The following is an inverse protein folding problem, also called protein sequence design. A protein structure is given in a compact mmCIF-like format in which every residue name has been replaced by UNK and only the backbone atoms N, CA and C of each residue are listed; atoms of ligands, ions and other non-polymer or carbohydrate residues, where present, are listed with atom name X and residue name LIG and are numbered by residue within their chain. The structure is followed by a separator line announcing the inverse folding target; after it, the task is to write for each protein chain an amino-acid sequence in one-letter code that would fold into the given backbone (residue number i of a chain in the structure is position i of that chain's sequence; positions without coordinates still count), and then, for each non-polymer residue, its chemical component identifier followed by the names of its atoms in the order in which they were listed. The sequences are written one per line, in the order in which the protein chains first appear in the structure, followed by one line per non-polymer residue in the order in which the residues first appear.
data_IF_017387545941
#
_entry.id   IF_017387545941
#
_cell.length_a   1.000
_cell.length_b   1.000
_cell.length_c   1.000
_cell.angle_alpha   90.00
_cell.angle_beta   90.00
_cell.angle_gamma   90.00
#
_symmetry.space_group_name_H-M   'P 1'
#
loop_
_entity.id
_entity.type
_entity.pdbx_description
1 polymer ?
#
# COMPACT_ATOMS: atom_id res chain seq x y z
N UNK A 1 -7.81 4.49 17.12
CA UNK A 1 -6.65 2.98 17.34
C UNK A 1 -7.13 2.24 18.08
N UNK A 2 -6.66 2.77 19.43
CA UNK A 2 -6.38 1.57 20.72
C UNK A 2 -7.98 0.79 20.64
N UNK A 3 -8.75 1.52 20.73
CA UNK A 3 -10.63 0.97 21.23
C UNK A 3 -10.56 -0.05 20.09
N UNK A 4 -9.93 0.46 18.98
CA UNK A 4 -10.54 -0.75 17.32
C UNK A 4 -9.63 -2.01 17.93
N UNK A 5 -8.47 -1.73 17.86
CA UNK A 5 -7.93 -3.15 18.45
C UNK A 5 -8.24 -3.86 19.69
N UNK A 6 -8.97 -2.91 20.92
CA UNK A 6 -9.76 -3.80 21.85
C UNK A 6 -10.82 -4.68 21.71
N UNK A 7 -11.57 -3.99 20.05
CA UNK A 7 -12.21 -4.82 20.00
C UNK A 7 -11.65 -5.75 18.95
N UNK A 8 -11.15 -5.58 18.31
CA UNK A 8 -10.37 -6.69 17.34
C UNK A 8 -10.10 -7.94 18.22
N UNK A 9 -9.52 -7.97 19.10
CA UNK A 9 -9.13 -9.00 20.12
C UNK A 9 -10.37 -9.44 20.90
N UNK A 10 -11.42 -8.70 21.77
CA UNK A 10 -11.99 -9.15 22.23
C UNK A 10 -13.59 -10.03 21.30
N UNK A 11 -13.75 -9.59 19.92
CA UNK A 11 -14.24 -10.25 18.74
C UNK A 11 -13.46 -11.45 18.28
N UNK A 12 -12.29 -11.38 18.34
CA UNK A 12 -11.69 -12.78 17.58
C UNK A 12 -11.90 -12.45 15.99
N UNK A 13 -11.66 -10.87 15.57
CA UNK A 13 -11.94 -10.89 14.15
C UNK A 13 -10.69 -9.84 13.45
N UNK A 14 -10.54 -9.82 12.24
CA UNK A 14 -9.83 -9.24 11.49
C UNK A 14 -10.43 -8.22 10.73
N UNK A 15 -9.15 -6.62 11.11
CA UNK A 15 -10.00 -5.48 10.66
C UNK A 15 -9.18 -5.00 9.77
N UNK A 16 -9.78 -4.08 8.75
CA UNK A 16 -8.98 -3.59 7.63
C UNK A 16 -9.26 -1.79 7.41
N UNK A 17 -8.51 -1.55 7.80
CA UNK A 17 -8.69 0.06 7.61
C UNK A 17 -8.12 0.71 6.22
N UNK A 18 -8.77 1.70 6.05
CA UNK A 18 -8.14 2.24 4.87
C UNK A 18 -7.90 3.62 5.56
N UNK A 19 -6.82 4.53 5.21
CA UNK A 19 -6.56 5.31 5.54
C UNK A 19 -5.83 6.65 4.41
N UNK A 20 -5.76 7.76 4.18
CA UNK A 20 -5.43 8.34 3.36
C UNK A 20 -4.17 8.82 4.12
N UNK A 21 -3.07 9.09 2.81
CA UNK A 21 -1.11 9.23 3.10
C UNK A 21 -1.36 11.09 3.24
N UNK A 22 -0.34 11.63 3.78
CA UNK A 22 0.12 12.64 3.97
C UNK A 22 0.61 13.07 2.66
N UNK A 23 0.48 14.09 1.87
CA UNK A 23 1.15 14.61 0.93
C UNK A 23 2.89 14.70 0.88
N UNK A 24 3.60 13.92 0.17
CA UNK A 24 4.82 13.91 1.05
C UNK A 24 5.71 15.33 0.28
N UNK A 25 6.57 16.23 0.39
CA UNK A 25 6.71 17.56 0.11
C UNK A 25 7.63 17.45 -1.23
N UNK A 26 8.33 16.40 -1.86
CA UNK A 26 8.79 16.47 -2.98
C UNK A 26 7.46 15.68 -3.90
N UNK A 27 7.92 14.39 -4.44
CA UNK A 27 7.09 13.98 -5.48
C UNK A 27 5.81 13.27 -4.73
N UNK A 28 4.74 13.54 -5.51
CA UNK A 28 3.41 13.45 -4.84
C UNK A 28 3.16 12.02 -4.89
N UNK A 29 2.55 10.88 -4.81
CA UNK A 29 2.04 9.55 -4.73
C UNK A 29 1.45 9.27 -6.01
N UNK A 30 0.90 10.36 -6.82
CA UNK A 30 -0.03 10.21 -7.93
C UNK A 30 1.14 9.88 -9.02
N UNK A 31 2.17 10.58 -8.80
CA UNK A 31 3.40 10.63 -9.88
C UNK A 31 4.68 9.51 -9.06
N UNK A 32 4.10 8.48 -8.50
CA UNK A 32 4.57 7.23 -7.86
C UNK A 32 6.00 7.36 -7.04
N UNK A 33 5.61 8.12 -6.42
CA UNK A 33 6.49 8.09 -5.33
C UNK A 33 6.22 7.05 -4.48
N UNK A 34 7.28 6.50 -3.68
CA UNK A 34 7.34 5.30 -2.40
C UNK A 34 6.47 5.68 -1.42
N UNK A 35 5.43 4.71 -0.46
CA UNK A 35 4.70 5.32 0.17
C UNK A 35 5.62 4.78 1.43
N UNK A 36 5.19 5.21 2.69
CA UNK A 36 5.92 5.14 3.91
C UNK A 36 5.18 4.69 5.18
N UNK A 37 5.24 4.55 6.25
CA UNK A 37 4.88 4.27 7.52
C UNK A 37 4.68 6.28 8.08
N UNK A 38 5.47 7.01 7.71
CA UNK A 38 5.89 8.49 8.34
C UNK A 38 4.79 9.33 7.46
N UNK A 39 4.39 8.50 6.56
CA UNK A 39 2.92 9.25 5.73
C UNK A 39 1.56 9.29 5.92
N UNK A 40 1.73 8.31 6.98
CA UNK A 40 0.12 7.62 7.23
C UNK A 40 -0.33 9.36 8.20
N UNK A 41 -1.50 9.31 7.48
CA UNK A 41 -2.23 11.09 8.09
C UNK A 41 -3.00 10.26 9.42
N UNK A 42 -2.87 11.10 10.04
CA UNK A 42 -3.78 10.97 11.39
C UNK A 42 -2.95 10.84 12.72
N UNK A 43 -2.38 9.41 12.55
CA UNK A 43 -1.87 9.37 13.86
C UNK A 43 -0.85 7.91 13.55
N UNK A 44 -0.13 8.32 14.24
CA UNK A 44 1.31 7.72 14.88
C UNK A 44 0.88 6.19 15.00
N UNK A 45 0.14 6.25 15.88
CA UNK A 45 -0.54 5.30 16.54
C UNK A 45 -1.14 3.93 15.75
N UNK A 46 -1.52 4.69 14.40
CA UNK A 46 -2.32 3.91 13.40
C UNK A 46 -0.79 2.74 12.91
N UNK A 47 0.04 3.39 12.57
CA UNK A 47 1.30 2.62 11.95
C UNK A 47 1.60 1.62 13.22
N UNK A 48 1.67 1.89 14.85
CA UNK A 48 2.56 1.27 15.34
C UNK A 48 1.33 -0.05 16.12
N UNK A 49 -0.09 0.45 15.82
CA UNK A 49 -1.23 -0.48 16.39
C UNK A 49 -1.38 -1.62 15.04
N UNK A 50 -0.93 -0.95 13.69
CA UNK A 50 -1.56 -2.17 12.82
C UNK A 50 -0.31 -3.10 12.75
N UNK A 51 -0.90 -4.75 12.19
CA UNK A 51 0.10 -5.72 11.97
C UNK A 51 0.74 -5.68 10.68
N UNK A 52 -0.10 -5.50 9.70
CA UNK A 52 0.54 -5.03 8.47
C UNK A 52 0.03 -3.88 7.70
N UNK A 53 0.68 -3.06 7.05
CA UNK A 53 0.50 -2.30 6.77
C UNK A 53 0.85 -1.66 5.09
N UNK A 54 0.11 -1.69 4.23
CA UNK A 54 0.27 -1.79 2.66
C UNK A 54 -0.01 -0.65 2.42
N UNK A 55 0.81 -0.29 1.40
CA UNK A 55 0.58 0.95 0.46
C UNK A 55 0.58 0.43 -0.96
N UNK A 56 -0.46 1.48 -1.47
CA UNK A 56 -0.54 1.20 -3.23
C UNK A 56 -0.18 2.58 -3.50
N UNK A 57 0.54 2.78 -4.85
CA UNK A 57 1.81 3.32 -5.53
C UNK A 57 1.15 3.22 -6.76
N UNK A 58 0.92 4.30 -7.86
CA UNK A 58 0.16 4.62 -9.11
C UNK A 58 0.72 5.95 -9.39
N UNK A 59 1.64 5.61 -10.39
CA UNK A 59 2.06 7.07 -11.54
C UNK A 59 1.11 7.18 -12.17
N UNK A 60 0.42 8.12 -12.18
CA UNK A 60 -0.98 8.48 -12.77
C UNK A 60 -0.39 9.31 -14.01
N UNK A 61 0.48 10.19 -13.83
CA UNK A 61 1.62 10.75 -15.06
C UNK A 61 2.09 10.18 -15.90
N UNK A 62 2.46 8.72 -15.39
CA UNK A 62 3.62 8.43 -16.25
C UNK A 62 2.77 8.26 -18.32
N UNK A 63 3.74 8.20 -18.89
CA UNK A 63 3.79 8.26 -20.14
C UNK A 63 3.03 6.97 -21.25
N UNK A 64 3.61 5.98 -21.21
CA UNK A 64 3.28 4.79 -20.75
C UNK A 64 1.77 4.35 -20.38
N UNK A 65 0.84 4.31 -21.00
CA UNK A 65 -0.73 4.26 -20.63
C UNK A 65 -0.86 2.80 -19.66
N UNK A 66 0.25 1.70 -20.07
CA UNK A 66 -0.03 0.57 -19.13
C UNK A 66 0.49 0.98 -17.64
N UNK A 67 1.69 1.65 -17.81
CA UNK A 67 2.10 2.08 -16.41
C UNK A 67 1.16 3.05 -15.55
N UNK A 68 0.54 3.75 -16.41
CA UNK A 68 -0.54 4.72 -15.61
C UNK A 68 -1.54 3.88 -14.94
N UNK A 69 -1.90 2.76 -14.98
CA UNK A 69 -2.80 1.76 -14.70
C UNK A 69 -2.28 0.81 -13.82
N UNK A 70 -0.91 0.66 -13.91
CA UNK A 70 -0.36 -0.53 -13.20
C UNK A 70 -0.02 0.29 -11.28
N UNK A 71 -0.76 -0.75 -10.66
CA UNK A 71 -0.02 -0.44 -9.07
C UNK A 71 0.30 -1.30 -8.65
N UNK A 72 1.42 -0.56 -7.67
CA UNK A 72 2.30 -1.16 -7.17
C UNK A 72 1.87 -1.63 -5.70
N UNK A 73 1.80 -2.95 -5.57
CA UNK A 73 1.36 -3.14 -3.72
C UNK A 73 3.04 -3.29 -3.04
N UNK A 74 2.98 -2.28 -2.08
CA UNK A 74 4.48 -2.87 -1.18
C UNK A 74 3.79 -2.51 0.06
N UNK A 75 4.50 -3.47 0.47
CA UNK A 75 4.39 -3.74 2.08
C UNK A 75 5.34 -3.05 3.06
N UNK A 76 4.94 -2.15 3.80
CA UNK A 76 5.43 -1.33 4.64
C UNK A 76 5.82 -1.71 6.02
N UNK A 77 4.92 -2.74 6.82
CA UNK A 77 5.27 -3.25 8.35
C UNK A 77 4.41 -3.86 7.25
N UNK A 78 5.33 -5.39 8.26
CA UNK A 78 4.99 -6.47 8.33
C UNK A 78 5.39 -7.31 9.63
N UNK A 79 4.44 -7.54 10.81
CA UNK A 79 4.87 -8.01 12.41
C UNK A 79 5.31 -8.92 12.51
N UNK A 80 4.94 -9.73 11.69
CA UNK A 80 5.17 -11.23 11.58
C UNK A 80 6.23 -12.21 11.23
N UNK A 81 6.90 -11.68 9.85
CA UNK A 81 8.64 -11.49 9.19
C UNK A 81 9.20 -10.52 9.26
N UNK A 82 8.84 -9.18 9.45
CA UNK A 82 9.60 -8.18 9.44
C UNK A 82 9.84 -7.65 7.89
N UNK A 83 9.22 -8.72 6.52
CA UNK A 83 9.65 -8.47 5.50
C UNK A 83 8.76 -7.31 5.08
N UNK A 84 9.79 -6.28 4.42
CA UNK A 84 8.94 -5.18 3.62
C UNK A 84 9.42 -4.71 2.05
N UNK A 85 8.89 -3.92 1.62
CA UNK A 85 9.48 -4.03 -0.08
C UNK A 85 7.66 -4.18 -1.08
N UNK A 86 8.32 -4.38 -2.60
CA UNK A 86 7.48 -4.18 -3.36
C UNK A 86 6.64 -5.83 -3.43
N UNK A 87 5.52 -5.92 -3.16
CA UNK A 87 4.57 -7.17 -3.01
C UNK A 87 4.52 -7.55 -4.60
N UNK A 88 3.66 -6.62 -5.04
CA UNK A 88 3.47 -7.35 -6.36
C UNK A 88 2.75 -5.86 -7.10
N UNK A 89 2.49 -5.88 -8.58
CA UNK A 89 2.48 -4.96 -9.40
C UNK A 89 0.70 -5.53 -10.06
N UNK A 90 -0.21 -4.64 -9.89
CA UNK A 90 -1.17 -5.14 -10.72
C UNK A 90 -1.50 -4.36 -11.61
N UNK A 91 -2.71 -4.32 -12.58
CA UNK A 91 -2.50 -3.39 -13.76
C UNK A 91 -4.29 -3.49 -13.93
N UNK A 92 -4.73 -2.28 -13.97
CA UNK A 92 -6.39 -2.15 -14.09
C UNK A 92 -6.68 -2.03 -15.54
N UNK A 93 -7.45 -3.03 -15.79
CA UNK A 93 -8.64 -2.63 -17.02
C UNK A 93 -9.57 -2.29 -16.67
N UNK A 94 -9.40 -1.18 -17.78
CA UNK A 94 -10.95 -0.04 -18.07
C UNK A 94 -12.11 -0.75 -17.96
N UNK A 95 -11.42 -1.80 -19.19
CA UNK A 95 -13.02 -2.11 -19.82
C UNK A 95 -13.37 -3.12 -19.36
N UNK A 96 -12.84 -4.04 -18.71
CA UNK A 96 -13.28 -5.18 -17.52
C UNK A 96 -13.65 -4.95 -16.40
N UNK A 97 -12.83 -3.90 -15.71
CA UNK A 97 -12.85 -3.64 -14.02
C UNK A 97 -12.14 -4.42 -13.31
N UNK A 98 -11.43 -5.31 -14.24
CA UNK A 98 -10.47 -6.71 -13.47
C UNK A 98 -9.20 -5.73 -13.13
N UNK A 99 -8.49 -6.45 -11.96
CA UNK A 99 -7.03 -6.17 -11.25
C UNK A 99 -6.45 -7.40 -11.96
N UNK A 100 -5.04 -7.47 -12.62
CA UNK A 100 -4.54 -8.89 -13.11
C UNK A 100 -3.30 -8.05 -12.51
N UNK A 101 -2.53 -9.43 -12.23
CA UNK A 101 -0.78 -9.28 -11.91
C UNK A 101 0.22 -8.99 -12.96
N UNK A 102 1.01 -8.31 -12.72
CA UNK A 102 1.93 -7.64 -13.90
C UNK A 102 3.29 -8.84 -13.59
N UNK A 103 3.38 -9.76 -14.27
CA UNK A 103 4.40 -10.61 -13.75
C UNK A 103 5.59 -10.03 -14.87
N UNK A 104 6.54 -9.25 -13.59
CA UNK A 104 7.68 -8.03 -13.42
C UNK A 104 8.74 -8.94 -12.87
N UNK A 105 10.06 -8.09 -12.75
CA UNK A 105 11.23 -8.52 -12.97
C UNK A 105 11.62 -8.58 -11.23
N UNK A 106 10.76 -8.43 -10.15
CA UNK A 106 10.97 -7.94 -8.84
C UNK A 106 11.84 -9.01 -8.54
N UNK A 107 11.83 -10.26 -9.07
CA UNK A 107 12.83 -11.27 -8.19
C UNK A 107 13.96 -11.56 -8.79
N UNK A 108 14.15 -10.70 -9.83
CA UNK A 108 15.60 -10.79 -10.07
C UNK A 108 16.43 -9.16 -9.40
N UNK A 109 15.93 -8.86 -8.79
CA UNK A 109 16.20 -7.63 -7.87
C UNK A 109 16.75 -8.23 -5.88
N UNK A 110 16.47 -9.51 -6.43
CA UNK A 110 16.80 -10.38 -5.08
C UNK A 110 18.50 -10.27 -5.12
#
# INVERSE_FOLDING_TARGET
MTKMRTVVQELDIALLIVSHLRRPMSTGHEEGAATSLSQLRGSASIGQLSDIVIGLERNGQHEDEIERHTTTVRVIKNRFSGLTGPACRVYYSRESGRLTEVHEEFEELE
#
